data_IF_903998770456
#
_entry.id   IF_903998770456
#
_cell.length_a   1.000
_cell.length_b   1.000
_cell.length_c   1.000
_cell.angle_alpha   90.00
_cell.angle_beta   90.00
_cell.angle_gamma   90.00
#
_symmetry.space_group_name_H-M   'P 1'
#
loop_
_entity.id
_entity.type
_entity.pdbx_description
1 polymer ?
#
# COMPACT_ATOMS: atom_id res chain seq x y z
N UNK A 1 13.80 -11.36 48.83
CA UNK A 1 14.35 -12.34 47.87
C UNK A 1 13.26 -11.82 47.02
N UNK A 2 13.50 -11.43 46.09
CA UNK A 2 13.65 -11.11 44.69
C UNK A 2 13.36 -11.78 43.70
N UNK A 3 12.40 -11.79 42.92
CA UNK A 3 11.93 -12.16 41.36
C UNK A 3 11.19 -11.08 40.64
N UNK A 4 11.78 -10.07 39.96
CA UNK A 4 11.75 -8.70 38.94
C UNK A 4 10.95 -10.38 37.68
N UNK A 5 9.95 -9.96 36.94
CA UNK A 5 9.37 -10.21 35.79
C UNK A 5 10.43 -10.02 34.93
N UNK A 6 10.72 -10.83 34.03
CA UNK A 6 11.45 -10.30 32.94
C UNK A 6 10.53 -9.87 31.32
N UNK A 7 10.76 -8.79 31.42
CA UNK A 7 10.22 -8.48 30.15
C UNK A 7 11.27 -7.93 28.81
N UNK A 8 11.68 -8.96 28.53
CA UNK A 8 12.22 -8.71 27.31
C UNK A 8 11.18 -8.10 26.33
N UNK A 9 11.27 -7.65 26.06
CA UNK A 9 10.88 -6.73 24.75
C UNK A 9 11.63 -5.71 23.83
N UNK A 10 12.65 -6.10 23.08
CA UNK A 10 13.27 -5.29 22.60
C UNK A 10 12.70 -4.56 20.97
N UNK A 11 12.09 -3.41 21.38
CA UNK A 11 11.11 -2.38 20.89
C UNK A 11 12.39 -1.59 20.72
N UNK A 12 12.90 -2.40 19.01
CA UNK A 12 14.28 -1.59 17.96
C UNK A 12 13.44 -0.23 18.06
N UNK A 13 14.16 0.57 18.46
CA UNK A 13 14.97 2.23 18.07
C UNK A 13 14.15 2.33 16.59
N UNK A 14 12.58 3.32 17.62
CA UNK A 14 11.76 3.58 16.67
C UNK A 14 12.04 5.53 17.04
N UNK A 15 12.96 6.23 15.62
CA UNK A 15 12.88 7.34 15.86
C UNK A 15 11.31 7.96 15.87
N UNK A 16 11.78 9.33 16.76
CA UNK A 16 10.04 10.39 17.02
C UNK A 16 10.26 10.62 15.40
N UNK A 17 9.68 9.81 14.33
CA UNK A 17 9.35 10.60 13.30
C UNK A 17 8.30 9.61 12.31
N UNK A 18 8.55 8.74 12.61
CA UNK A 18 8.07 8.10 10.96
C UNK A 18 6.93 7.26 11.92
N UNK A 19 5.77 8.09 12.04
CA UNK A 19 4.39 7.39 12.32
C UNK A 19 3.94 6.64 10.99
N UNK A 20 3.66 5.62 11.14
CA UNK A 20 3.23 4.73 10.19
C UNK A 20 2.09 5.04 9.91
N UNK A 21 1.68 5.43 9.27
CA UNK A 21 -0.13 6.04 8.61
C UNK A 21 -0.53 4.06 7.97
N UNK A 22 -1.91 4.63 7.99
CA UNK A 22 -2.13 3.35 7.01
C UNK A 22 -3.48 3.98 6.53
N UNK A 23 -4.09 3.59 5.30
CA UNK A 23 -5.15 4.30 4.53
C UNK A 23 -5.85 3.01 3.51
N UNK A 24 -7.12 2.50 3.68
CA UNK A 24 -7.86 1.96 2.83
C UNK A 24 -8.37 2.73 1.46
N UNK A 25 -7.68 1.82 0.08
CA UNK A 25 -8.66 2.96 -0.99
C UNK A 25 -9.83 1.47 -1.38
N UNK A 26 -10.51 1.87 -1.16
CA UNK A 26 -11.75 1.09 -1.94
C UNK A 26 -12.05 1.61 -2.92
N UNK A 27 -12.43 0.55 -4.21
CA UNK A 27 -12.81 1.10 -5.21
C UNK A 27 -14.21 0.15 -6.02
N UNK A 28 -14.64 0.92 -6.36
CA UNK A 28 -16.68 0.24 -7.29
C UNK A 28 -16.14 -0.61 -7.88
N UNK A 29 -15.45 -0.50 -8.94
CA UNK A 29 -15.55 -1.53 -10.08
C UNK A 29 -14.41 -2.60 -9.51
N UNK A 30 -14.89 -3.58 -9.16
CA UNK A 30 -14.26 -5.02 -9.13
C UNK A 30 -13.31 -4.97 -10.60
N UNK A 31 -14.13 -5.22 -12.01
CA UNK A 31 -13.97 -5.82 -13.20
C UNK A 31 -11.96 -5.06 -13.46
N UNK A 32 -12.55 -4.11 -13.14
CA UNK A 32 -11.14 -3.08 -13.23
C UNK A 32 -9.57 -2.87 -12.17
N UNK A 33 -9.98 -3.70 -11.14
CA UNK A 33 -9.01 -4.48 -10.03
C UNK A 33 -7.99 -5.29 -10.59
N UNK A 34 -8.12 -6.66 -11.33
CA UNK A 34 -7.06 -7.15 -11.41
C UNK A 34 -6.15 -6.06 -12.84
N UNK A 35 -6.74 -5.59 -13.29
CA UNK A 35 -6.10 -4.60 -14.85
C UNK A 35 -5.07 -3.50 -13.71
N UNK A 36 -5.83 -3.06 -12.70
CA UNK A 36 -4.96 -2.06 -11.93
C UNK A 36 -4.49 -2.39 -11.58
N UNK A 37 -4.35 -3.55 -10.56
CA UNK A 37 -2.81 -4.55 -10.17
C UNK A 37 -1.74 -5.15 -10.61
N UNK A 38 -2.20 -4.83 -11.52
CA UNK A 38 -1.60 -5.96 -13.01
C UNK A 38 -1.72 -7.39 -13.22
N UNK A 39 -1.09 -8.02 -13.80
CA UNK A 39 -0.78 -9.35 -13.88
C UNK A 39 -0.06 -9.98 -12.80
N UNK A 40 -0.82 -10.47 -11.47
CA UNK A 40 0.40 -10.70 -10.29
C UNK A 40 0.37 -10.14 -9.49
N UNK A 41 -0.45 -8.77 -9.20
CA UNK A 41 -0.11 -7.64 -8.18
C UNK A 41 1.29 -6.87 -8.92
N UNK A 42 2.16 -7.22 -9.86
CA UNK A 42 2.83 -6.13 -10.38
C UNK A 42 2.41 -5.50 -10.24
N UNK A 43 1.76 -4.24 -10.74
CA UNK A 43 1.79 -2.84 -10.15
C UNK A 43 2.09 -2.13 -8.98
N UNK A 44 1.18 -3.36 -7.66
CA UNK A 44 1.19 -2.99 -6.77
C UNK A 44 2.99 -3.30 -6.06
N UNK A 45 3.84 -4.36 -6.77
CA UNK A 45 4.92 -4.84 -6.13
C UNK A 45 6.02 -3.58 -6.70
N UNK A 46 5.62 -2.90 -7.78
CA UNK A 46 6.39 -2.36 -8.08
C UNK A 46 5.83 -0.48 -7.12
N UNK A 47 4.82 -0.26 -7.20
CA UNK A 47 4.86 0.94 -6.02
C UNK A 47 5.42 0.45 -4.70
N UNK A 48 5.07 -0.67 -4.29
CA UNK A 48 6.18 -1.15 -2.65
C UNK A 48 7.38 -0.42 -2.76
N UNK A 49 7.90 -1.29 -3.70
CA UNK A 49 9.31 -1.39 -4.17
C UNK A 49 9.86 0.47 -3.94
N UNK A 50 8.74 1.33 -4.82
CA UNK A 50 9.62 2.87 -5.35
C UNK A 50 9.18 3.35 -4.28
N UNK A 51 7.56 3.07 -3.58
CA UNK A 51 8.00 4.20 -2.54
C UNK A 51 7.86 3.58 -0.81
N UNK A 52 8.90 2.51 -0.80
CA UNK A 52 8.45 1.78 0.38
C UNK A 52 7.51 1.64 1.60
N UNK A 53 6.57 1.41 0.43
CA UNK A 53 5.09 1.14 1.06
C UNK A 53 4.48 -0.47 0.79
N UNK A 54 3.58 -0.69 2.28
CA UNK A 54 2.92 -2.13 1.65
C UNK A 54 1.55 -1.96 1.77
N UNK A 55 1.71 -2.53 0.08
CA UNK A 55 0.08 -2.86 -0.28
C UNK A 55 -0.70 -3.55 -0.55
N UNK A 56 -1.62 -3.72 0.02
CA UNK A 56 -2.09 -4.96 -0.15
C UNK A 56 -3.42 -5.15 -0.65
N UNK A 57 -3.70 -5.70 -1.84
CA UNK A 57 -5.25 -5.60 -2.73
C UNK A 57 -5.69 -6.80 -1.50
N UNK A 58 -7.38 -6.85 -1.58
CA UNK A 58 -8.17 -7.41 -1.03
C UNK A 58 -9.80 -6.73 -1.36
N UNK A 59 -9.71 -8.05 -2.88
CA UNK A 59 -10.64 -7.62 -3.46
C UNK A 59 -10.96 -6.84 -4.10
N UNK A 60 -11.90 -5.83 -3.29
CA UNK A 60 -11.71 -4.15 -4.04
C UNK A 60 -11.55 -2.89 -3.43
N UNK A 61 -10.52 -3.23 -2.20
CA UNK A 61 -10.02 -2.54 -1.64
C UNK A 61 -8.51 -2.95 -1.59
N UNK A 62 -7.79 -1.79 -1.38
CA UNK A 62 -6.16 -2.13 -0.98
C UNK A 62 -6.19 -1.03 -0.18
N UNK A 63 -5.42 -1.88 0.84
CA UNK A 63 -4.62 -1.01 1.95
C UNK A 63 -3.38 -1.15 1.91
N UNK A 64 -2.93 0.31 2.00
CA UNK A 64 -1.88 0.70 2.09
C UNK A 64 -1.09 0.98 3.58
N UNK A 65 -0.01 0.47 3.66
CA UNK A 65 0.85 0.82 5.05
C UNK A 65 1.65 1.66 5.21
N UNK A 66 2.49 2.89 5.19
CA UNK A 66 3.94 3.30 5.19
C UNK A 66 4.04 4.68 5.81
N UNK A 67 4.49 5.54 5.32
CA UNK A 67 4.77 6.94 5.45
C UNK A 67 3.32 8.03 4.86
N UNK A 68 3.15 8.81 5.93
CA UNK A 68 1.92 9.69 5.12
C UNK A 68 2.42 10.18 3.68
N UNK A 69 3.70 10.50 3.45
CA UNK A 69 4.17 10.99 2.24
C UNK A 69 3.99 10.10 0.96
N UNK A 70 4.36 8.79 1.36
CA UNK A 70 4.60 7.31 0.28
C UNK A 70 3.25 6.97 0.57
N UNK A 71 2.27 7.02 1.02
CA UNK A 71 0.76 7.02 1.12
C UNK A 71 0.20 7.71 0.40
N UNK A 72 0.13 8.58 0.44
CA UNK A 72 -0.17 10.24 -0.75
C UNK A 72 0.01 9.66 -1.76
N UNK A 73 1.54 9.23 -1.76
CA UNK A 73 2.25 9.28 -3.72
C UNK A 73 1.15 7.44 -4.44
N UNK A 74 0.95 7.18 -3.41
CA UNK A 74 0.78 5.62 -3.49
C UNK A 74 -0.88 5.41 -4.04
N UNK A 75 -1.94 6.23 -3.22
CA UNK A 75 -2.96 6.39 -3.40
C UNK A 75 -3.63 7.49 -4.69
N UNK A 76 -2.41 8.25 -5.16
CA UNK A 76 -2.69 9.30 -6.02
C UNK A 76 -2.24 8.36 -7.41
N UNK A 77 -1.08 6.95 -7.47
CA UNK A 77 -0.95 6.30 -8.43
C UNK A 77 -2.28 5.92 -8.77
N UNK A 78 -2.82 5.12 -7.78
CA UNK A 78 -3.85 4.22 -7.64
C UNK A 78 -5.07 4.99 -8.26
N UNK A 79 -5.46 5.98 -7.84
CA UNK A 79 -6.19 6.67 -8.58
C UNK A 79 -6.63 7.38 -9.82
N UNK A 80 -4.99 7.87 -10.67
CA UNK A 80 -4.66 8.26 -11.60
C UNK A 80 -5.06 6.60 -12.58
N UNK A 81 -4.46 5.54 -12.17
CA UNK A 81 -4.44 4.41 -12.92
C UNK A 81 -5.92 3.74 -12.51
N UNK A 82 -6.78 4.27 -12.31
CA UNK A 82 -7.78 3.54 -11.84
C UNK A 82 -8.85 4.94 -12.81
N UNK A 83 -8.97 5.98 -12.93
CA UNK A 83 -9.23 6.97 -13.27
C UNK A 83 -8.63 6.84 -15.52
N UNK A 84 -7.35 6.20 -15.10
CA UNK A 84 -7.45 5.89 -17.05
C UNK A 84 -8.24 4.35 -17.46
N UNK A 85 -8.70 3.53 -16.31
CA UNK A 85 -9.01 2.30 -16.61
C UNK A 85 -10.76 2.29 -16.53
N UNK A 86 -11.22 3.43 -16.21
CA UNK A 86 -12.62 3.89 -15.78
C UNK A 86 -13.07 4.73 -17.17
N UNK A 87 -12.06 5.33 -17.55
CA UNK A 87 -12.01 5.98 -19.59
C UNK A 87 -11.96 4.86 -20.31
N UNK A 88 -11.78 3.43 -19.83
CA UNK A 88 -11.67 2.17 -21.02
C UNK A 88 -9.82 2.42 -21.47
N UNK A 89 -9.25 3.52 -20.85
CA UNK A 89 -7.57 2.69 -21.28
C UNK A 89 -7.14 1.71 -20.66
N UNK A 90 -6.11 0.70 -21.02
CA UNK A 90 -5.43 -0.38 -21.06
C UNK A 90 -4.46 -0.08 -20.33
N UNK A 91 -4.30 -0.46 -18.79
CA UNK A 91 -2.96 -0.65 -18.27
C UNK A 91 -1.95 -1.37 -18.77
N UNK A 92 -0.95 -0.89 -19.58
CA UNK A 92 0.40 -1.72 -19.75
C UNK A 92 1.25 -1.54 -18.24
N UNK A 93 1.60 -3.03 -17.99
CA UNK A 93 2.62 -3.19 -17.27
C UNK A 93 4.21 -2.66 -17.65
N UNK A 94 4.56 -1.36 -17.20
CA UNK A 94 4.89 -0.02 -17.95
C UNK A 94 4.60 1.02 -17.36
N UNK A 95 3.31 1.59 -17.15
CA UNK A 95 3.31 2.77 -16.78
C UNK A 95 3.81 2.98 -15.13
#
# INVERSE_FOLDING_TARGET
MARPPVTAGDHGRHAPGEEIAHAVVAFDDNRLMPELFGEFDQNLARIEQRLHVEAVARGNQVSLRGSAEALTRARLALDILYGRLQKGHQLSAGD
#
